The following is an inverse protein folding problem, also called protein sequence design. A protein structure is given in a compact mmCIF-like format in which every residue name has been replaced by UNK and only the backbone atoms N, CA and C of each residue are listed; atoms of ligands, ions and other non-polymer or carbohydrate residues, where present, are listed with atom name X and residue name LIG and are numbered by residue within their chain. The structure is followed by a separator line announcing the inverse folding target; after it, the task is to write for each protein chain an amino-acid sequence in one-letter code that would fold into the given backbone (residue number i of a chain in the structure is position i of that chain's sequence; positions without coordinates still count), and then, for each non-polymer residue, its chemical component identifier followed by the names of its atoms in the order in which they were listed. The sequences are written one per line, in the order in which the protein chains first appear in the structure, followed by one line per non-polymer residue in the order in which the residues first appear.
data_IF_372553889629
#
_entry.id   IF_372553889629
#
_cell.length_a   1.000
_cell.length_b   1.000
_cell.length_c   1.000
_cell.angle_alpha   90.00
_cell.angle_beta   90.00
_cell.angle_gamma   90.00
#
_symmetry.space_group_name_H-M   'P 1'
#
loop_
_entity.id
_entity.type
_entity.pdbx_description
1 polymer ?
#
# COMPACT_ATOMS: atom_id res chain seq x y z
N UNK A 1 -2.27 -10.86 -4.52
CA UNK A 1 -2.47 -9.63 -4.76
C UNK A 1 -1.39 -9.48 -6.17
N UNK A 2 -0.64 -10.60 -6.60
CA UNK A 2 0.53 -10.68 -7.42
C UNK A 2 0.13 -11.70 -8.79
N UNK A 3 -1.16 -11.48 -9.25
CA UNK A 3 -1.48 -12.54 -10.37
C UNK A 3 -1.02 -12.16 -11.77
N UNK A 4 -0.34 -12.88 -12.57
CA UNK A 4 0.49 -13.03 -13.71
C UNK A 4 -0.58 -12.70 -14.92
N UNK A 5 -1.62 -12.80 -14.62
CA UNK A 5 -2.85 -12.64 -15.84
C UNK A 5 -3.40 -11.44 -15.31
N UNK A 6 -3.05 -10.33 -14.51
CA UNK A 6 -3.25 -8.80 -14.79
C UNK A 6 -1.78 -8.03 -14.68
N UNK A 7 -1.16 -8.91 -13.66
CA UNK A 7 -0.33 -7.80 -13.34
C UNK A 7 1.19 -8.14 -14.33
N UNK A 8 1.80 -7.60 -15.19
CA UNK A 8 2.75 -7.27 -15.88
C UNK A 8 4.48 -6.69 -15.18
N UNK A 9 4.77 -7.31 -14.69
CA UNK A 9 6.02 -6.62 -14.30
C UNK A 9 7.30 -6.90 -15.18
N UNK A 10 7.66 -5.42 -14.91
CA UNK A 10 9.14 -5.22 -15.33
C UNK A 10 10.44 -5.31 -14.93
N UNK A 11 11.48 -5.18 -15.40
CA UNK A 11 12.81 -5.64 -14.63
C UNK A 11 13.80 -4.13 -13.31
N UNK A 12 12.58 -3.18 -13.29
CA UNK A 12 13.02 -2.15 -13.17
C UNK A 12 11.96 -1.65 -12.29
N UNK A 13 11.03 -2.45 -11.36
CA UNK A 13 9.93 -2.27 -10.58
C UNK A 13 10.35 -1.53 -8.90
N UNK A 14 9.68 -0.20 -8.91
CA UNK A 14 9.80 0.40 -7.50
C UNK A 14 8.10 -0.04 -6.88
N UNK A 15 8.50 -0.31 -5.43
CA UNK A 15 7.26 -0.70 -5.25
C UNK A 15 6.40 -0.34 -3.81
N UNK A 16 5.18 0.33 -3.61
CA UNK A 16 5.03 1.37 -2.84
C UNK A 16 3.94 -0.30 -2.17
N UNK A 17 4.03 -0.32 -0.80
CA UNK A 17 3.40 -1.31 0.25
C UNK A 17 2.63 -0.73 1.46
N UNK A 18 1.80 0.33 1.00
CA UNK A 18 1.18 0.52 2.15
C UNK A 18 0.45 -0.38 3.56
N UNK A 19 0.57 -0.03 4.38
CA UNK A 19 0.24 -0.99 5.13
C UNK A 19 0.90 -2.43 5.16
N UNK A 20 1.88 -2.42 5.48
CA UNK A 20 2.97 -3.71 5.02
C UNK A 20 2.78 -4.88 6.56
N UNK A 21 2.26 -4.60 7.55
CA UNK A 21 2.00 -5.52 8.58
C UNK A 21 3.57 -5.76 8.72
N UNK A 22 3.85 -6.74 8.60
CA UNK A 22 5.30 -7.76 8.71
C UNK A 22 6.29 -7.69 7.88
N UNK A 23 5.87 -7.00 6.84
CA UNK A 23 6.63 -7.52 4.98
C UNK A 23 6.57 -8.18 4.26
N UNK A 24 5.37 -9.43 4.73
CA UNK A 24 4.97 -10.62 4.26
C UNK A 24 4.70 -10.09 2.43
N UNK A 25 3.74 -9.41 2.40
CA UNK A 25 3.55 -8.86 0.84
C UNK A 25 4.76 -8.18 0.40
N UNK A 26 5.87 -7.50 0.91
CA UNK A 26 7.07 -6.76 0.32
C UNK A 26 7.56 -7.76 -0.15
N UNK A 27 7.84 -9.31 0.80
CA UNK A 27 8.93 -10.58 0.36
C UNK A 27 8.23 -11.52 -0.46
N UNK A 28 6.84 -11.34 -0.69
CA UNK A 28 5.81 -12.36 -1.87
C UNK A 28 6.20 -11.66 -2.82
N UNK A 29 6.07 -10.31 -3.22
CA UNK A 29 6.21 -9.72 -4.01
C UNK A 29 7.78 -9.87 -4.93
N UNK A 30 9.02 -9.42 -4.22
CA UNK A 30 9.79 -9.69 -4.54
C UNK A 30 10.22 -11.74 -4.92
N UNK A 31 9.24 -12.36 -4.53
CA UNK A 31 9.09 -13.88 -5.00
C UNK A 31 8.86 -13.80 -6.78
N UNK A 32 7.93 -13.35 -7.14
CA UNK A 32 7.36 -13.05 -7.97
C UNK A 32 7.89 -12.08 -9.10
N UNK A 33 8.49 -10.92 -8.45
CA UNK A 33 9.13 -9.91 -9.43
C UNK A 33 10.32 -9.65 -9.17
N UNK A 34 11.36 -10.80 -9.77
CA UNK A 34 12.89 -10.48 -9.88
C UNK A 34 13.53 -9.24 -10.12
N UNK A 35 12.47 -8.04 -11.04
CA UNK A 35 12.90 -6.90 -11.00
C UNK A 35 12.45 -6.02 -10.06
N UNK A 36 12.21 -6.25 -9.12
CA UNK A 36 12.09 -5.73 -7.52
C UNK A 36 13.14 -4.68 -7.52
N UNK A 37 13.41 -3.45 -7.79
CA UNK A 37 14.44 -2.21 -7.36
C UNK A 37 14.84 -2.13 -5.93
N UNK A 38 13.57 -1.53 -5.49
CA UNK A 38 13.30 -0.98 -4.21
C UNK A 38 11.61 -1.18 -3.80
N UNK A 39 11.45 -1.05 -2.60
CA UNK A 39 9.92 -0.88 -2.05
C UNK A 39 10.30 0.17 -0.63
N UNK A 40 9.29 0.89 -0.79
CA UNK A 40 8.58 1.73 0.49
C UNK A 40 7.40 1.57 1.15
N UNK A 41 8.13 0.57 2.26
CA UNK A 41 6.60 0.17 3.37
C UNK A 41 6.52 1.06 4.32
N UNK A 42 5.19 1.32 4.55
CA UNK A 42 4.13 2.02 5.58
C UNK A 42 3.60 1.21 6.51
N UNK A 43 4.20 1.50 7.85
CA UNK A 43 3.60 0.28 8.70
C UNK A 43 3.36 1.61 9.99
N UNK A 44 2.50 1.68 10.51
CA UNK A 44 1.78 2.60 11.67
C UNK A 44 2.25 2.35 13.03
N UNK A 45 1.71 1.01 13.12
CA UNK A 45 2.20 0.39 14.75
C UNK A 45 3.23 -0.26 14.82
N UNK A 46 3.92 -0.04 15.65
CA UNK A 46 4.81 0.60 16.71
C UNK A 46 5.50 -1.44 16.93
N UNK A 47 4.52 -2.13 16.88
CA UNK A 47 4.57 -3.67 17.31
C UNK A 47 4.84 -4.35 16.09
N UNK A 48 4.13 -3.84 14.82
CA UNK A 48 4.42 -4.64 13.39
C UNK A 48 5.87 -4.02 13.19
N UNK A 49 5.81 -2.73 12.97
CA UNK A 49 7.09 -1.93 12.77
C UNK A 49 8.63 -2.53 12.87
N UNK A 50 8.17 -2.92 14.12
CA UNK A 50 9.50 -3.80 14.93
C UNK A 50 9.37 -5.50 14.32
N UNK A 51 8.28 -6.23 14.01
CA UNK A 51 8.59 -7.02 13.18
C UNK A 51 8.92 -7.17 11.77
N UNK A 52 8.72 -6.01 10.65
CA UNK A 52 9.64 -5.99 9.54
C UNK A 52 11.19 -5.70 9.58
N UNK A 53 11.43 -4.30 10.64
CA UNK A 53 12.77 -4.32 11.27
C UNK A 53 13.88 -5.84 11.32
N UNK A 54 12.80 -6.58 12.45
CA UNK A 54 13.15 -7.92 12.46
C UNK A 54 13.96 -9.07 11.29
N UNK A 55 12.61 -8.68 10.23
CA UNK A 55 12.83 -9.70 9.17
C UNK A 55 14.08 -8.86 8.13
N UNK A 56 13.96 -7.62 7.96
CA UNK A 56 14.71 -7.10 7.38
C UNK A 56 16.08 -7.48 7.88
N UNK A 57 16.38 -7.19 8.86
CA UNK A 57 17.81 -7.83 9.73
C UNK A 57 18.20 -9.62 8.93
N UNK A 58 16.94 -9.97 9.47
CA UNK A 58 17.63 -11.31 8.92
C UNK A 58 17.70 -11.85 7.38
N UNK A 59 16.51 -11.21 6.39
CA UNK A 59 16.46 -11.86 5.02
C UNK A 59 17.21 -10.03 4.19
N UNK A 60 17.84 -9.33 4.74
CA UNK A 60 18.88 -8.92 4.46
C UNK A 60 19.88 -8.76 2.83
N UNK A 61 19.87 -10.32 3.08
CA UNK A 61 20.96 -10.42 2.03
C UNK A 61 19.89 -10.78 0.03
N UNK A 62 18.57 -11.24 0.64
CA UNK A 62 17.30 -11.58 0.14
C UNK A 62 16.68 -10.58 -0.52
N UNK A 63 16.16 -9.61 0.31
CA UNK A 63 15.36 -8.57 -0.04
C UNK A 63 15.76 -7.72 -0.94
N UNK A 64 15.30 -6.64 -1.25
CA UNK A 64 15.88 -5.45 -2.24
C UNK A 64 16.11 -4.36 -1.38
N UNK A 65 16.73 -3.06 -1.82
CA UNK A 65 16.18 -2.26 -1.05
C UNK A 65 14.67 -1.95 -0.63
N UNK A 66 14.77 -2.06 0.65
CA UNK A 66 13.58 -1.64 1.83
C UNK A 66 13.55 -0.48 2.64
N UNK A 67 12.69 1.07 1.83
CA UNK A 67 12.94 2.11 3.36
C UNK A 67 11.65 1.97 3.96
N UNK A 68 11.81 1.36 5.15
CA UNK A 68 10.72 1.03 6.24
C UNK A 68 10.31 3.02 6.88
N UNK A 69 9.30 2.80 6.54
CA UNK A 69 8.64 4.17 7.23
C UNK A 69 7.44 3.67 8.22
N UNK A 70 7.90 4.42 9.45
CA UNK A 70 7.03 3.90 10.77
C UNK A 70 5.91 5.26 10.69
N UNK A 71 5.35 5.29 9.07
CA UNK A 71 3.94 6.33 9.21
C UNK A 71 2.40 5.21 8.92
N UNK A 72 1.66 5.96 9.21
CA UNK A 72 0.40 5.67 8.51
C UNK A 72 0.24 6.14 7.01
N UNK A 73 0.25 5.56 6.27
CA UNK A 73 -0.40 6.51 4.90
C UNK A 73 -1.80 7.25 5.05
N UNK A 74 -1.91 8.61 4.30
CA UNK A 74 -2.99 9.64 4.49
C UNK A 74 -2.62 10.45 3.65
N UNK A 75 -3.65 11.75 3.70
CA UNK A 75 -3.75 13.09 2.71
C UNK A 75 -2.40 13.89 2.95
N UNK A 76 -2.31 14.02 3.88
CA UNK A 76 -0.82 14.63 4.68
C UNK A 76 -0.36 14.26 5.99
N UNK A 77 0.67 15.02 5.98
CA UNK A 77 1.27 14.80 7.95
C UNK A 77 0.13 14.80 8.72
N UNK A 78 0.25 14.61 9.63
CA UNK A 78 -0.61 14.62 10.84
C UNK A 78 -0.38 13.55 11.94
N UNK A 79 -1.55 13.73 13.03
CA UNK A 79 -1.58 12.98 14.22
C UNK A 79 -3.02 12.27 14.40
N UNK A 80 -2.59 10.96 14.23
CA UNK A 80 -4.81 10.52 14.42
C UNK A 80 -4.06 9.35 15.08
N UNK A 81 -5.98 8.95 16.03
CA UNK A 81 -5.80 7.91 17.03
C UNK A 81 -6.10 6.55 16.47
N UNK A 82 -5.32 5.43 16.55
CA UNK A 82 -5.25 4.55 16.36
C UNK A 82 -5.50 3.02 17.38
N UNK A 83 -6.25 2.26 16.96
CA UNK A 83 -6.59 1.42 17.92
C UNK A 83 -5.29 0.13 17.25
N UNK A 84 -4.25 0.12 18.11
CA UNK A 84 -3.69 -0.57 17.44
C UNK A 84 -4.14 -2.59 18.32
N UNK A 85 -4.00 -2.93 17.51
CA UNK A 85 -4.64 -4.87 17.83
C UNK A 85 -3.02 -5.42 17.53
N UNK A 86 -2.21 -5.12 17.13
CA UNK A 86 -0.70 -5.67 17.06
C UNK A 86 -0.75 -7.17 15.63
N UNK A 87 -2.30 -7.23 15.54
CA UNK A 87 -2.31 -8.23 14.15
C UNK A 87 -2.67 -6.85 12.91
N UNK A 88 -3.47 -7.60 11.56
CA UNK A 88 -3.58 -7.28 10.61
C UNK A 88 -4.69 -6.21 10.66
N UNK A 89 -5.42 -5.97 12.08
CA UNK A 89 -6.71 -5.27 12.25
C UNK A 89 -6.64 -4.13 12.67
N UNK A 90 -5.48 -3.88 12.99
CA UNK A 90 -5.41 -2.21 13.57
C UNK A 90 -5.56 -0.89 12.70
N UNK A 91 -6.56 -0.27 12.97
CA UNK A 91 -7.25 0.84 12.60
C UNK A 91 -7.36 2.22 12.90
N UNK A 92 -7.76 3.44 12.20
CA UNK A 92 -8.31 4.82 12.65
C UNK A 92 -9.18 4.58 13.01
N UNK A 93 -9.42 5.25 14.60
CA UNK A 93 -10.22 5.48 15.37
C UNK A 93 -10.44 6.20 16.88
N UNK A 94 -11.15 5.90 17.64
CA UNK A 94 -11.08 6.03 18.98
C UNK A 94 -9.96 5.72 20.10
N UNK A 95 -9.29 4.96 19.85
CA UNK A 95 -8.17 4.51 20.60
C UNK A 95 -6.99 5.14 21.00
N UNK A 96 -6.00 4.97 22.09
CA UNK A 96 -5.46 5.61 23.20
C UNK A 96 -4.36 5.61 22.39
N UNK A 97 -3.77 4.81 21.55
CA UNK A 97 -2.50 5.34 20.42
C UNK A 97 -2.70 6.06 19.65
N UNK A 98 -1.55 6.88 19.31
CA UNK A 98 -1.66 7.89 18.42
C UNK A 98 -0.54 7.44 17.59
N UNK A 99 -0.91 7.39 16.26
CA UNK A 99 0.26 6.96 15.22
C UNK A 99 0.45 8.51 14.02
N UNK A 100 1.83 8.73 13.96
CA UNK A 100 2.27 9.78 12.80
C UNK A 100 2.08 9.17 11.20
N UNK A 101 0.80 10.13 10.64
CA UNK A 101 0.72 9.60 8.78
C UNK A 101 1.68 10.72 8.16
N UNK A 102 1.70 10.62 7.08
CA UNK A 102 2.43 10.64 5.97
C UNK A 102 1.60 11.23 4.51
N UNK A 103 1.67 11.73 3.82
CA UNK A 103 1.19 11.26 2.33
C UNK A 103 2.22 10.89 1.70
N UNK A 104 2.25 10.05 1.04
CA UNK A 104 2.77 9.03 0.09
C UNK A 104 3.40 10.07 -0.88
N UNK A 105 3.03 11.19 -1.64
CA UNK A 105 3.73 11.90 -2.24
C UNK A 105 5.03 13.03 -1.72
N UNK A 106 4.63 13.04 -0.12
CA UNK A 106 5.77 13.93 0.56
C UNK A 106 7.21 12.87 1.06
N UNK A 107 6.24 11.77 1.46
CA UNK A 107 7.23 10.28 1.56
C UNK A 107 8.37 9.24 1.22
N UNK A 108 7.94 9.49 -0.97
CA UNK A 108 8.77 8.90 -1.43
C UNK A 108 9.94 10.09 -2.37
N UNK A 109 11.26 9.30 -2.73
CA UNK A 109 12.42 10.36 -3.35
C UNK A 109 11.70 10.58 -5.04
N UNK A 110 11.64 12.03 -5.51
CA UNK A 110 10.84 12.27 -6.39
C UNK A 110 11.49 12.22 -7.95
N UNK A 111 13.11 11.69 -7.90
CA UNK A 111 13.80 10.83 -8.92
C UNK A 111 12.84 9.29 -9.01
N UNK A 112 12.36 8.80 -7.83
CA UNK A 112 12.02 7.25 -8.27
C UNK A 112 10.68 7.39 -9.07
N UNK A 113 10.74 6.28 -9.88
CA UNK A 113 9.72 6.21 -10.83
C UNK A 113 8.61 4.88 -10.44
N UNK A 114 7.32 5.29 -9.41
CA UNK A 114 7.01 4.18 -9.11
C UNK A 114 6.04 3.20 -9.92
N UNK A 115 6.06 2.10 -10.06
CA UNK A 115 5.51 1.58 -10.79
C UNK A 115 4.18 0.32 -10.25
N UNK A 116 4.08 0.55 -9.45
CA UNK A 116 2.96 -0.67 -8.63
C UNK A 116 3.07 0.41 -6.83
N UNK A 117 1.41 0.02 -6.64
CA UNK A 117 1.16 0.27 -5.09
C UNK A 117 0.18 -0.08 -4.82
N UNK A 118 0.80 -1.04 -3.32
CA UNK A 118 -0.75 -1.56 -3.00
C UNK A 118 -1.28 -1.25 -1.44
N UNK A 119 -2.57 -1.00 -1.40
CA UNK A 119 -3.22 -0.50 -0.35
C UNK A 119 -3.62 -1.54 0.59
N UNK A 120 -3.31 -1.12 1.94
CA UNK A 120 -4.50 -2.11 2.58
C UNK A 120 -3.89 -1.46 4.03
N UNK A 121 -4.43 -0.48 4.14
CA UNK A 121 -4.68 0.57 5.13
C UNK A 121 -5.89 0.80 6.07
N UNK A 122 -6.66 -0.54 6.03
CA UNK A 122 -7.84 -0.28 7.04
C UNK A 122 -8.53 0.50 6.97
N UNK A 123 -8.95 0.48 6.09
CA UNK A 123 -10.24 1.92 5.95
C UNK A 123 -9.62 3.58 5.30
N UNK A 124 -8.59 3.24 5.43
CA UNK A 124 -7.67 4.32 5.36
C UNK A 124 -7.51 5.36 3.74
N UNK A 125 -8.00 3.97 2.52
CA UNK A 125 -7.61 3.93 1.38
C UNK A 125 -7.72 5.35 0.43
N UNK A 126 -8.59 5.92 0.92
CA UNK A 126 -9.49 6.98 -0.39
C UNK A 126 -8.41 8.23 0.44
N UNK A 127 -7.92 8.25 1.65
CA UNK A 127 -7.12 9.61 2.52
C UNK A 127 -5.87 9.17 1.65
N UNK A 128 -5.50 7.85 1.70
CA UNK A 128 -3.93 7.13 1.22
C UNK A 128 -3.98 7.60 -0.27
N UNK A 129 -4.90 7.45 -1.00
CA UNK A 129 -5.31 7.52 -2.39
C UNK A 129 -5.00 9.39 -3.29
N UNK A 130 -5.41 10.27 -2.21
CA UNK A 130 -5.48 11.28 -1.34
C UNK A 130 -3.86 12.01 -1.36
N UNK A 131 -2.94 11.41 -0.79
CA UNK A 131 -1.92 11.43 -0.24
C UNK A 131 -0.66 10.93 -1.36
N UNK A 132 -1.63 10.39 -2.36
CA UNK A 132 -0.53 9.89 -3.74
C UNK A 132 -0.79 9.95 -4.81
N UNK A 133 -1.50 11.46 -4.90
CA UNK A 133 -2.22 12.04 -6.31
C UNK A 133 -1.27 12.40 -7.28
N UNK A 134 0.33 13.35 -7.05
CA UNK A 134 0.67 13.57 -7.89
C UNK A 134 1.68 12.54 -8.12
N UNK A 135 1.89 11.58 -7.11
CA UNK A 135 2.71 10.04 -7.71
C UNK A 135 1.92 9.29 -8.62
N UNK A 136 0.70 9.26 -8.43
CA UNK A 136 -0.17 8.41 -9.38
C UNK A 136 -0.36 9.05 -10.51
N UNK A 137 -0.45 10.57 -10.79
CA UNK A 137 -0.52 11.07 -11.89
C UNK A 137 0.83 11.67 -12.70
N UNK A 138 1.38 11.42 -12.12
CA UNK A 138 2.84 11.38 -12.52
C UNK A 138 3.50 10.44 -13.31
N UNK A 139 3.61 9.22 -12.36
CA UNK A 139 4.00 7.64 -13.10
C UNK A 139 2.71 6.63 -13.81
N UNK A 140 1.57 6.63 -13.27
CA UNK A 140 0.50 5.97 -13.76
C UNK A 140 0.92 4.40 -13.11
N UNK A 141 1.46 4.13 -11.89
CA UNK A 141 1.80 3.08 -11.46
C UNK A 141 0.32 1.99 -11.33
N UNK A 142 0.72 0.75 -11.62
CA UNK A 142 -0.24 -0.03 -11.57
C UNK A 142 -1.17 0.08 -9.99
N UNK A 143 -2.72 -0.06 -9.91
CA UNK A 143 -2.60 0.02 -8.21
C UNK A 143 -3.46 -1.80 -8.06
N UNK A 144 -3.25 -1.88 -6.91
CA UNK A 144 -4.07 -2.81 -5.83
C UNK A 144 -4.31 -2.44 -4.78
N UNK A 145 -5.66 -1.65 -4.80
CA UNK A 145 -6.23 -1.50 -3.24
C UNK A 145 -7.43 -2.25 -3.08
N UNK A 146 -7.15 -2.37 -1.87
CA UNK A 146 -8.84 -3.19 -0.82
C UNK A 146 -9.75 -2.19 -0.65
N UNK A 147 -10.85 -2.83 -1.03
CA UNK A 147 -12.43 -1.94 -1.30
C UNK A 147 -13.41 -2.64 0.03
N UNK A 148 -12.97 -3.06 0.95
CA UNK A 148 -13.56 -4.29 1.46
C UNK A 148 -13.92 -3.44 3.09
N UNK A 149 -12.72 -2.68 3.11
CA UNK A 149 -13.18 -2.09 4.89
C UNK A 149 -14.34 -0.81 4.89
N UNK A 150 -14.74 -0.39 4.47
CA UNK A 150 -15.95 0.16 4.02
C UNK A 150 -16.48 0.20 2.75
N UNK A 151 -18.33 -0.22 3.44
CA UNK A 151 -18.80 -0.38 2.04
C UNK A 151 -19.39 0.31 1.18
N UNK A 152 -19.25 2.27 1.46
CA UNK A 152 -18.73 2.92 -0.15
C UNK A 152 -17.79 2.90 -0.57
N UNK A 153 -16.60 1.84 -0.14
CA UNK A 153 -15.17 2.18 -1.08
C UNK A 153 -15.66 1.39 -2.08
N UNK A 154 -16.26 0.13 -2.58
CA UNK A 154 -16.56 -0.30 -3.74
C UNK A 154 -17.18 0.64 -5.34
N UNK A 155 -17.42 1.94 -4.78
CA UNK A 155 -17.56 3.10 -5.80
C UNK A 155 -16.93 4.17 -5.12
N UNK A 156 -16.51 4.88 -3.95
CA UNK A 156 -15.53 5.95 -3.78
C UNK A 156 -14.17 5.89 -4.23
N UNK A 157 -13.74 4.57 -4.29
CA UNK A 157 -12.33 4.44 -4.90
C UNK A 157 -12.14 4.26 -6.33
N UNK A 158 -13.07 3.04 -6.68
CA UNK A 158 -12.70 3.53 -8.45
C UNK A 158 -13.49 4.88 -9.01
N UNK A 159 -14.33 5.31 -8.50
CA UNK A 159 -14.56 6.83 -9.10
C UNK A 159 -13.32 8.00 -8.85
N UNK A 160 -12.77 7.47 -7.71
CA UNK A 160 -11.33 8.30 -7.29
C UNK A 160 -10.30 8.67 -8.00
N UNK A 161 -10.06 7.28 -8.56
CA UNK A 161 -9.10 6.86 -9.01
C UNK A 161 -9.37 7.28 -10.80
N UNK A 162 -10.55 6.95 -11.36
CA UNK A 162 -10.89 7.50 -12.52
C UNK A 162 -11.13 8.98 -12.79
N UNK A 163 -11.23 9.51 -11.65
CA UNK A 163 -10.89 11.00 -12.24
C UNK A 163 -9.74 11.66 -12.07
N UNK A 164 -8.31 10.82 -11.41
CA UNK A 164 -7.34 11.36 -11.03
C UNK A 164 -6.25 10.69 -12.86
N UNK A 165 -7.09 9.61 -13.22
CA UNK A 165 -5.97 9.24 -14.49
C UNK A 165 -7.41 8.20 -14.94
N UNK A 166 -7.77 9.34 -16.26
CA UNK A 166 -9.33 8.53 -16.45
C UNK A 166 -9.12 7.29 -17.87
N UNK A 167 -7.44 6.60 -18.36
CA UNK A 167 -7.16 5.76 -18.78
C UNK A 167 -6.97 4.50 -17.99
N UNK A 168 -7.19 4.02 -16.87
CA UNK A 168 -6.95 3.24 -15.81
C UNK A 168 -8.18 2.19 -16.40
N UNK A 169 -7.87 1.31 -16.97
CA UNK A 169 -8.50 -0.18 -16.78
C UNK A 169 -8.84 -1.10 -14.65
N UNK A 170 -10.00 -1.26 -14.61
CA UNK A 170 -10.39 -1.69 -13.78
C UNK A 170 -10.86 -3.11 -13.51
N UNK A 171 -10.34 -3.75 -12.48
CA UNK A 171 -10.59 -4.92 -12.73
C UNK A 171 -10.37 -5.52 -10.85
N UNK A 172 -11.78 -6.08 -10.53
CA UNK A 172 -12.16 -6.47 -8.83
C UNK A 172 -11.74 -7.96 -9.45
N UNK A 173 -11.17 -8.70 -8.27
CA UNK A 173 -10.71 -9.89 -7.53
C UNK A 173 -11.35 -10.29 -6.07
N UNK A 174 -11.62 -11.41 -5.84
CA UNK A 174 -12.17 -11.65 -4.40
C UNK A 174 -10.73 -12.97 -3.87
N UNK A 175 -10.45 -12.68 -2.55
CA UNK A 175 -9.46 -13.94 -2.37
C UNK A 175 -9.98 -14.81 -1.27
N UNK A 176 -11.39 -14.40 -0.89
CA UNK A 176 -11.96 -15.25 -0.22
C UNK A 176 -13.33 -15.48 -0.24
N UNK A 177 -13.97 -16.22 0.31
CA UNK A 177 -15.64 -16.37 -0.09
C UNK A 177 -16.06 -15.88 0.48
N UNK A 178 -15.39 -14.88 1.48
CA UNK A 178 -16.77 -13.74 2.38
C UNK A 178 -16.03 -12.90 2.18
N UNK A 179 -17.00 -11.59 2.31
CA UNK A 179 -16.50 -10.28 1.65
C UNK A 179 -15.16 -9.51 1.92
N UNK A 180 -14.39 -10.12 3.29
CA UNK A 180 -12.94 -10.02 3.31
C UNK A 180 -12.09 -10.58 2.39
N UNK A 181 -11.14 -9.25 1.87
CA UNK A 181 -10.40 -9.36 0.96
C UNK A 181 -10.50 -9.44 -0.40
N UNK A 182 -11.30 -8.32 -1.00
CA UNK A 182 -11.69 -7.67 -2.27
C UNK A 182 -10.56 -6.86 -2.55
N UNK A 183 -9.85 -6.70 -3.84
CA UNK A 183 -8.66 -5.95 -4.63
C UNK A 183 -9.40 -5.51 -5.53
N UNK A 184 -9.44 -3.90 -5.32
CA UNK A 184 -9.88 -3.32 -6.89
C UNK A 184 -8.37 -3.53 -7.55
N UNK A 185 -7.74 -3.51 -8.99
CA UNK A 185 -6.42 -3.48 -9.45
C UNK A 185 -7.31 -2.49 -10.63
N UNK A 186 -6.31 -1.22 -10.40
CA UNK A 186 -6.36 0.08 -11.71
C UNK A 186 -4.88 -0.22 -12.45
N UNK A 187 -5.62 -0.68 -13.70
CA UNK A 187 -4.27 -0.91 -14.40
C UNK A 187 -3.71 0.12 -15.85
N UNK A 188 -3.09 0.97 -16.26
CA UNK A 188 -2.59 1.80 -16.62
C UNK A 188 -2.60 1.49 -18.67
#
# INVERSE_FOLDING_TARGET
YFYEDLLKFSNEEIFIDAGCCDLGTTADFFKVCQGLKKAYAFEPDAFNYKKCRERLEREQDTLPEVVMLPYGTWSSSTKLHFNATGDGCAHIGDGETVIQTIAIDDAVDGQDKITFIKMDVEGAELESLKGAQKVIKRDKPKLAVCIYHKPEDILTLPLFIKKLVPEYKFYLRSYSNADNEMVLYAIP
#
